data_IF_882680199135
#
_entry.id   IF_882680199135
#
_cell.length_a   1.000
_cell.length_b   1.000
_cell.length_c   1.000
_cell.angle_alpha   90.00
_cell.angle_beta   90.00
_cell.angle_gamma   90.00
#
_symmetry.space_group_name_H-M   'P 1'
#
loop_
_entity.id
_entity.type
_entity.pdbx_description
1 polymer ?
#
# COMPACT_ATOMS: atom_id res chain seq x y z
N UNK A 1 10.76 17.53 5.19
CA UNK A 1 9.61 17.09 5.28
C UNK A 1 8.66 18.09 5.38
N UNK A 2 8.21 18.97 5.92
CA UNK A 2 7.43 19.54 6.61
C UNK A 2 6.63 20.36 5.38
N UNK A 3 7.40 20.89 4.35
CA UNK A 3 7.03 21.68 3.57
C UNK A 3 6.68 21.68 2.13
N UNK A 4 5.98 20.06 2.34
CA UNK A 4 4.86 19.05 1.45
C UNK A 4 3.93 18.78 2.02
N UNK A 5 3.62 18.68 3.38
CA UNK A 5 2.20 18.79 3.93
C UNK A 5 1.01 19.99 3.97
N UNK A 6 2.31 21.26 3.21
CA UNK A 6 1.53 22.55 3.39
C UNK A 6 1.08 22.63 1.99
N UNK A 7 1.93 22.22 0.85
CA UNK A 7 1.58 22.00 -0.38
C UNK A 7 -0.06 21.18 -0.69
N UNK A 8 -0.05 20.23 0.42
CA UNK A 8 -1.29 19.63 -0.55
C UNK A 8 -2.46 20.12 0.42
N UNK A 9 -2.25 20.71 1.89
CA UNK A 9 -3.54 21.96 2.21
C UNK A 9 -3.65 23.05 1.52
N UNK A 10 -2.98 23.59 0.60
CA UNK A 10 -3.47 24.95 -0.22
C UNK A 10 -3.99 23.81 -1.47
N UNK A 11 -3.78 23.35 -1.73
CA UNK A 11 -3.80 22.68 -3.22
C UNK A 11 -5.48 22.44 -2.69
N UNK A 12 -5.96 21.44 -1.74
CA UNK A 12 -7.01 21.73 -1.33
C UNK A 12 -8.03 22.70 -1.05
N UNK A 13 -7.47 23.75 -0.85
CA UNK A 13 -8.21 25.34 -0.29
C UNK A 13 -8.55 25.53 -1.74
N UNK A 14 -7.20 25.88 -2.91
CA UNK A 14 -7.76 26.32 -3.80
C UNK A 14 -8.56 25.72 -5.19
N UNK A 15 -8.69 23.97 -4.62
CA UNK A 15 -9.73 23.60 -5.25
C UNK A 15 -10.99 23.45 -4.80
N UNK A 16 -11.37 24.34 -3.11
CA UNK A 16 -12.42 24.03 -3.29
C UNK A 16 -13.49 25.38 -3.57
N UNK A 17 -12.53 26.33 -4.24
CA UNK A 17 -13.67 27.55 -4.60
C UNK A 17 -13.89 27.54 -5.85
N UNK A 18 -13.99 26.42 -6.72
CA UNK A 18 -14.85 26.33 -7.71
C UNK A 18 -16.23 26.11 -7.80
N UNK A 19 -17.28 26.55 -8.23
CA UNK A 19 -18.34 26.07 -8.49
C UNK A 19 -18.87 25.13 -9.45
N UNK A 20 -18.15 24.28 -9.99
CA UNK A 20 -18.60 23.36 -10.90
C UNK A 20 -18.24 21.57 -10.40
N UNK A 21 -19.75 21.68 -10.66
CA UNK A 21 -20.40 20.03 -10.58
C UNK A 21 -19.76 18.80 -10.66
N UNK A 22 -18.02 18.76 -10.40
CA UNK A 22 -17.41 17.71 -9.63
C UNK A 22 -16.31 18.39 -8.74
N UNK A 23 -17.08 18.91 -7.31
CA UNK A 23 -16.06 19.50 -6.39
C UNK A 23 -15.09 18.62 -6.10
N UNK A 24 -13.57 19.29 -6.67
CA UNK A 24 -12.28 18.58 -6.47
C UNK A 24 -11.71 18.21 -5.02
N UNK A 25 -12.94 18.66 -3.92
CA UNK A 25 -13.00 18.41 -2.68
C UNK A 25 -13.48 16.67 -2.61
N UNK A 26 -14.17 15.85 -3.59
CA UNK A 26 -14.21 14.64 -3.39
C UNK A 26 -13.18 13.93 -3.98
N UNK A 27 -12.27 14.22 -5.52
CA UNK A 27 -10.95 14.07 -5.48
C UNK A 27 -9.91 13.74 -5.05
N UNK A 28 -9.67 14.89 -3.95
CA UNK A 28 -8.92 15.25 -3.05
C UNK A 28 -8.50 13.44 -2.43
N UNK A 29 -9.32 13.00 -1.39
CA UNK A 29 -8.89 11.74 -0.84
C UNK A 29 -8.41 10.62 -1.17
N UNK A 30 -9.05 10.58 -3.07
CA UNK A 30 -8.86 9.61 -4.13
C UNK A 30 -6.75 9.79 -4.25
N UNK A 31 -6.88 11.15 -4.49
CA UNK A 31 -4.98 11.31 -5.02
C UNK A 31 -4.30 11.12 -4.16
N UNK A 32 -4.87 11.06 -2.63
CA UNK A 32 -3.93 11.03 -1.10
C UNK A 32 -3.85 9.15 -1.20
N UNK A 33 -5.14 8.53 -2.07
CA UNK A 33 -4.93 7.42 -2.36
C UNK A 33 -3.95 6.73 -2.79
N UNK A 34 -4.25 7.58 -4.04
CA UNK A 34 -3.01 7.20 -5.25
C UNK A 34 -1.39 7.08 -5.09
N UNK A 35 -1.32 8.48 -4.29
CA UNK A 35 -0.19 8.67 -3.75
C UNK A 35 0.76 7.60 -2.93
N UNK A 36 -0.10 7.28 -1.91
CA UNK A 36 0.56 6.74 -0.44
C UNK A 36 -0.64 5.21 -0.59
N UNK A 37 -0.40 4.54 -1.71
CA UNK A 37 -0.98 2.92 -1.73
C UNK A 37 -0.12 1.83 -0.99
N UNK A 38 -1.06 1.20 0.16
CA UNK A 38 -0.16 -0.02 0.69
C UNK A 38 0.45 0.62 1.77
N UNK A 39 1.37 2.43 1.82
CA UNK A 39 2.06 2.57 2.89
C UNK A 39 1.32 3.14 3.52
N UNK A 40 0.87 3.34 4.95
CA UNK A 40 0.15 3.79 5.80
C UNK A 40 1.12 5.33 6.42
N UNK A 41 1.31 5.96 5.64
CA UNK A 41 2.24 7.15 5.92
C UNK A 41 1.57 8.11 7.17
N UNK A 42 1.00 8.04 8.55
CA UNK A 42 0.49 8.20 9.70
C UNK A 42 -0.23 9.97 9.48
N UNK A 43 0.46 10.73 8.49
CA UNK A 43 -0.05 12.32 8.18
C UNK A 43 -0.88 12.13 7.56
N UNK A 44 -1.06 11.34 5.85
CA UNK A 44 -2.03 11.05 5.43
C UNK A 44 -2.93 10.44 5.92
N UNK A 45 -3.18 9.48 6.93
CA UNK A 45 -4.25 8.57 7.49
C UNK A 45 -4.79 9.47 8.69
N UNK A 46 -3.83 10.77 9.68
CA UNK A 46 -4.95 11.99 10.27
C UNK A 46 -5.88 12.80 9.00
N UNK A 47 -5.27 12.96 8.32
CA UNK A 47 -5.26 13.92 7.10
C UNK A 47 -6.79 13.13 6.22
N UNK A 48 -6.74 11.85 6.13
CA UNK A 48 -8.24 11.30 5.95
C UNK A 48 -9.43 10.73 7.01
N UNK A 49 -8.74 11.03 7.86
CA UNK A 49 -9.81 10.90 9.43
C UNK A 49 -10.59 11.70 9.47
N UNK A 50 -9.59 13.15 9.29
CA UNK A 50 -10.30 14.29 9.40
C UNK A 50 -11.75 14.20 8.76
N UNK A 51 -11.38 14.15 7.23
CA UNK A 51 -11.97 14.10 6.18
C UNK A 51 -13.54 12.62 6.23
N UNK A 52 -12.96 11.77 6.45
CA UNK A 52 -14.33 11.05 7.25
C UNK A 52 -15.53 11.31 7.74
N UNK A 53 -15.02 12.39 8.29
CA UNK A 53 -16.24 13.46 9.82
C UNK A 53 -16.61 14.77 8.57
N UNK A 54 -16.48 15.05 7.63
CA UNK A 54 -17.17 15.71 6.91
C UNK A 54 -18.56 15.53 7.00
N UNK A 55 -19.06 17.15 6.35
CA UNK A 55 -20.63 17.38 6.08
C UNK A 55 -21.01 16.91 5.41
N UNK A 56 -20.32 16.54 3.97
CA UNK A 56 -20.30 15.95 2.55
C UNK A 56 -20.33 14.69 2.91
N UNK A 57 -21.76 13.76 2.26
CA UNK A 57 -21.65 12.58 2.15
C UNK A 57 -20.74 11.90 1.27
N UNK A 58 -20.31 12.41 0.02
CA UNK A 58 -19.99 11.93 -0.51
C UNK A 58 -18.21 12.21 -0.48
N UNK A 59 -18.17 13.07 0.26
CA UNK A 59 -16.43 13.38 0.54
C UNK A 59 -16.27 12.81 1.80
N UNK A 60 -17.07 12.23 2.46
CA UNK A 60 -16.74 11.42 3.63
C UNK A 60 -16.61 10.28 3.03
N UNK A 61 -17.35 9.43 2.11
CA UNK A 61 -17.31 8.37 1.37
C UNK A 61 -16.23 8.14 0.95
N UNK A 62 -15.07 9.33 0.34
CA UNK A 62 -14.38 8.73 -0.84
C UNK A 62 -13.11 8.74 0.15
N UNK A 63 -13.29 9.62 1.57
CA UNK A 63 -12.22 9.78 2.67
C UNK A 63 -12.03 8.24 3.12
N UNK A 64 -13.12 7.72 3.30
CA UNK A 64 -13.18 6.00 3.91
C UNK A 64 -12.52 5.08 3.66
N UNK A 65 -12.72 5.36 2.07
CA UNK A 65 -12.28 4.48 0.97
C UNK A 65 -10.77 4.44 0.91
N UNK A 66 -10.24 5.99 0.76
CA UNK A 66 -9.32 6.44 0.54
C UNK A 66 -7.87 5.65 1.52
N UNK A 67 -9.05 5.60 2.84
CA UNK A 67 -8.29 5.37 4.14
C UNK A 67 -7.86 3.59 3.88
N UNK A 68 -8.80 3.06 3.59
CA UNK A 68 -8.63 1.54 3.06
C UNK A 68 -7.66 1.21 1.97
N UNK A 69 -7.55 1.68 0.90
CA UNK A 69 -6.65 1.71 0.25
C UNK A 69 -5.23 1.97 0.31
N UNK A 70 -4.63 2.82 1.28
CA UNK A 70 -3.49 3.57 1.89
C UNK A 70 -3.40 2.27 2.84
N UNK A 71 -4.19 1.75 3.89
CA UNK A 71 -3.38 0.63 4.59
C UNK A 71 -3.66 -0.28 4.26
N UNK A 72 -4.10 -0.63 2.59
CA UNK A 72 -4.41 -2.01 1.97
C UNK A 72 -3.18 -3.23 2.52
N UNK A 73 -3.52 -4.29 3.12
CA UNK A 73 -2.72 -5.48 3.23
C UNK A 73 -1.59 -5.21 4.26
N UNK A 74 -1.52 -3.86 4.68
CA UNK A 74 -0.36 -3.25 5.84
C UNK A 74 -0.54 -3.92 7.08
N UNK A 75 -1.88 -4.36 7.40
CA UNK A 75 -2.41 -4.35 9.00
C UNK A 75 -2.05 -3.60 9.84
N UNK A 76 -2.39 -2.27 9.61
CA UNK A 76 -1.63 -1.50 10.75
C UNK A 76 -3.29 -0.88 11.73
N UNK A 77 -2.67 -1.34 12.92
CA UNK A 77 -3.30 -1.55 14.04
C UNK A 77 -3.98 -0.39 14.56
N UNK A 78 -3.37 1.03 14.41
CA UNK A 78 -3.70 2.38 14.47
C UNK A 78 -4.87 2.29 13.61
N UNK A 79 -4.42 2.31 12.34
CA UNK A 79 -5.44 2.19 11.24
C UNK A 79 -7.05 1.30 11.15
N UNK A 80 -6.65 0.04 11.30
CA UNK A 80 -7.49 -0.71 11.72
C UNK A 80 -8.79 -0.08 13.47
N UNK A 81 -7.83 0.60 14.17
CA UNK A 81 -8.77 1.17 15.61
C UNK A 81 -9.54 2.46 14.77
N UNK A 82 -9.07 3.43 13.95
CA UNK A 82 -9.70 4.17 13.51
C UNK A 82 -11.09 3.70 12.33
N UNK A 83 -10.55 2.54 11.65
CA UNK A 83 -11.92 2.55 11.17
C UNK A 83 -13.01 1.54 11.68
N UNK A 84 -12.41 0.92 13.18
CA UNK A 84 -13.63 0.39 13.86
C UNK A 84 -14.37 1.52 14.45
N UNK A 85 -13.44 2.78 15.14
CA UNK A 85 -14.50 3.90 15.58
C UNK A 85 -15.47 4.29 14.67
N UNK A 86 -15.02 4.26 13.34
CA UNK A 86 -15.70 4.71 11.89
C UNK A 86 -16.94 3.77 11.90
N UNK A 87 -16.96 2.78 12.51
CA UNK A 87 -18.13 1.66 11.90
C UNK A 87 -19.15 1.69 12.98
N UNK A 88 -18.72 1.78 14.29
CA UNK A 88 -19.45 2.28 15.15
C UNK A 88 -20.71 3.53 15.24
N UNK A 89 -19.07 4.37 14.88
CA UNK A 89 -20.17 6.41 14.02
C UNK A 89 -21.28 5.61 13.41
N UNK A 90 -21.44 5.16 11.76
CA UNK A 90 -21.95 4.89 11.06
C UNK A 90 -22.95 4.07 11.40
N UNK A 91 -23.17 3.40 12.19
CA UNK A 91 -23.52 1.96 12.35
C UNK A 91 -25.45 2.27 12.07
N UNK A 92 -26.11 3.82 12.46
CA UNK A 92 -27.37 3.77 12.14
C UNK A 92 -27.88 4.12 10.60
N UNK A 93 -29.00 3.41 10.38
CA UNK A 93 -29.67 3.35 9.06
C UNK A 93 -29.31 4.23 8.25
N UNK A 94 -29.68 5.58 8.73
CA UNK A 94 -29.48 6.63 7.90
C UNK A 94 -28.57 6.41 6.83
N UNK A 95 -26.87 6.03 7.57
CA UNK A 95 -25.41 5.79 6.76
C UNK A 95 -25.26 4.99 6.10
N UNK A 96 -26.45 4.19 5.59
CA UNK A 96 -26.04 2.65 4.99
C UNK A 96 -24.80 2.28 4.16
N UNK A 97 -24.58 3.28 3.16
CA UNK A 97 -23.60 3.53 2.43
C UNK A 97 -22.14 3.89 2.94
N UNK A 98 -22.02 4.45 3.71
CA UNK A 98 -20.86 4.69 4.36
C UNK A 98 -20.26 3.54 5.45
N UNK A 99 -21.53 2.93 6.06
CA UNK A 99 -21.49 1.75 6.53
C UNK A 99 -20.36 0.71 5.72
N UNK A 100 -21.10 0.12 4.80
CA UNK A 100 -20.59 -0.39 3.61
C UNK A 100 -19.02 0.06 3.57
N UNK A 101 -18.70 1.13 2.85
CA UNK A 101 -17.38 1.51 2.66
C UNK A 101 -16.69 1.19 3.67
N UNK A 102 -16.65 1.60 5.26
CA UNK A 102 -16.28 1.16 6.38
C UNK A 102 -15.81 -0.35 6.18
N UNK A 103 -16.96 -1.51 6.15
CA UNK A 103 -16.63 -2.52 6.02
C UNK A 103 -15.58 -2.77 4.41
N UNK A 104 -15.71 -2.31 3.61
CA UNK A 104 -14.91 -2.64 2.29
C UNK A 104 -13.23 -1.86 3.20
N UNK A 105 -13.27 -1.50 3.44
CA UNK A 105 -11.83 -0.18 4.04
C UNK A 105 -11.50 -1.35 5.29
N UNK A 106 -12.29 -1.99 5.88
CA UNK A 106 -11.31 -2.76 7.00
C UNK A 106 -11.04 -4.24 6.46
N UNK A 107 -12.04 -4.26 5.31
CA UNK A 107 -11.47 -5.86 4.52
C UNK A 107 -10.09 -5.68 3.99
N UNK A 108 -10.22 -4.32 3.10
CA UNK A 108 -9.06 -4.00 2.53
C UNK A 108 -7.59 -4.00 3.25
N UNK A 109 -7.73 -3.51 4.85
CA UNK A 109 -6.53 -3.51 5.45
C UNK A 109 -6.15 -4.83 6.05
N UNK A 110 -7.18 -5.40 6.15
CA UNK A 110 -6.95 -7.05 6.51
C UNK A 110 -6.84 -8.37 5.31
N UNK A 111 -6.48 -7.76 4.21
CA UNK A 111 -6.28 -8.26 2.64
C UNK A 111 -5.25 -9.18 3.15
N UNK A 112 -5.76 -10.90 2.92
CA UNK A 112 -4.83 -11.29 2.94
C UNK A 112 -4.20 -12.12 4.33
N UNK A 113 -4.84 -11.17 5.23
CA UNK A 113 -4.36 -10.71 6.56
C UNK A 113 -3.03 -10.22 6.91
N UNK A 114 -2.58 -9.22 6.05
CA UNK A 114 -1.87 -8.78 5.75
C UNK A 114 -0.21 -9.42 4.76
N UNK A 115 -0.67 -9.63 3.72
CA UNK A 115 0.34 -10.88 2.83
C UNK A 115 0.52 -9.89 1.71
N UNK A 116 -1.22 -9.10 1.63
CA UNK A 116 -0.94 -8.43 -0.19
C UNK A 116 -1.02 -6.99 -0.07
N UNK A 117 -1.00 -6.80 -1.02
CA UNK A 117 -0.84 -5.02 -1.62
C UNK A 117 -0.88 -4.81 -2.73
N UNK A 118 -1.50 -3.48 -2.62
CA UNK A 118 -1.84 -2.76 -4.51
C UNK A 118 -1.24 -1.90 -4.65
N UNK A 119 0.45 -1.65 -3.81
CA UNK A 119 1.16 -0.89 -4.22
C UNK A 119 1.36 -1.37 -6.11
N UNK A 120 1.18 -0.16 -7.23
CA UNK A 120 1.50 -0.56 -8.22
C UNK A 120 3.26 -0.44 -8.80
N UNK A 121 4.16 -0.11 -7.42
CA UNK A 121 5.44 0.12 -7.65
C UNK A 121 6.21 -1.17 -7.41
N UNK A 122 6.96 -1.66 -8.61
CA UNK A 122 7.95 -2.80 -8.48
C UNK A 122 9.27 -2.00 -8.53
N UNK A 123 10.34 -3.34 -8.02
CA UNK A 123 11.71 -3.10 -8.10
C UNK A 123 11.97 -1.65 -7.53
N UNK A 124 11.97 -2.18 -6.03
CA UNK A 124 12.48 -1.22 -5.42
C UNK A 124 12.10 0.33 -5.42
N UNK A 125 10.72 0.62 -5.84
CA UNK A 125 9.92 1.46 -6.59
C UNK A 125 10.05 2.32 -7.85
N UNK A 126 11.16 1.77 -8.32
CA UNK A 126 11.61 2.34 -9.63
C UNK A 126 10.67 2.28 -10.33
N UNK A 127 10.11 1.30 -10.76
CA UNK A 127 9.32 1.01 -11.80
C UNK A 127 7.43 1.31 -11.55
N UNK A 128 7.07 1.04 -12.33
CA UNK A 128 5.14 0.95 -12.32
C UNK A 128 4.56 0.22 -12.94
N UNK A 129 4.11 -1.34 -12.92
CA UNK A 129 3.69 -1.98 -13.34
C UNK A 129 2.05 -1.38 -13.85
N UNK A 130 1.69 -1.01 -14.94
CA UNK A 130 0.78 -0.53 -15.76
C UNK A 130 -0.69 -1.28 -15.75
N UNK A 131 -0.38 -2.81 -15.70
CA UNK A 131 -1.73 -3.17 -15.24
C UNK A 131 -2.00 -2.89 -13.76
N UNK A 132 -1.21 -3.29 -12.84
CA UNK A 132 -1.77 -2.51 -11.43
C UNK A 132 -2.26 -1.18 -11.18
N UNK A 133 -1.48 -0.40 -12.38
CA UNK A 133 -1.98 0.80 -12.10
C UNK A 133 -3.23 1.12 -12.86
N UNK A 134 -3.63 0.60 -13.78
CA UNK A 134 -5.02 0.86 -14.45
C UNK A 134 -5.79 0.02 -13.75
N UNK A 135 -5.67 -1.17 -12.64
CA UNK A 135 -6.76 -1.23 -12.17
C UNK A 135 -7.15 -0.74 -10.94
N UNK A 136 -6.09 0.20 -10.43
CA UNK A 136 -6.22 1.14 -9.56
C UNK A 136 -6.92 2.40 -9.82
N UNK A 137 -6.56 2.52 -10.80
CA UNK A 137 -6.97 3.76 -11.47
C UNK A 137 -8.38 3.77 -12.13
N UNK A 138 -8.98 2.60 -12.43
CA UNK A 138 -10.42 1.99 -12.73
C UNK A 138 -10.85 2.17 -11.19
N UNK A 139 -10.90 1.42 -10.27
CA UNK A 139 -11.18 1.53 -9.52
C UNK A 139 -11.58 3.15 -8.39
N UNK A 140 -10.48 3.56 -8.24
CA UNK A 140 -10.70 5.01 -8.04
C UNK A 140 -11.42 6.08 -9.10
N UNK A 141 -10.96 5.99 -10.51
CA UNK A 141 -12.43 6.67 -11.16
C UNK A 141 -14.08 6.18 -10.82
N UNK A 142 -13.86 5.16 -10.49
CA UNK A 142 -15.24 4.26 -10.37
C UNK A 142 -15.81 4.70 -8.58
N UNK A 143 -14.77 4.77 -7.93
CA UNK A 143 -15.06 5.71 -6.60
C UNK A 143 -15.74 7.23 -6.22
N UNK A 144 -15.28 7.82 -7.48
CA UNK A 144 -15.96 9.31 -7.53
C UNK A 144 -17.60 9.24 -7.64
N UNK A 145 -17.77 8.19 -8.36
CA UNK A 145 -19.42 8.27 -8.28
C UNK A 145 -19.74 6.61 -7.69
N UNK A 146 -19.35 6.58 -6.82
CA UNK A 146 -19.84 5.40 -5.54
C UNK A 146 -20.78 4.93 -5.60
N UNK A 147 -21.73 5.51 -5.14
CA UNK A 147 -23.62 6.06 -5.13
C UNK A 147 -24.59 4.95 -6.59
N UNK A 148 -23.72 5.05 -7.73
CA UNK A 148 -24.25 4.73 -8.61
C UNK A 148 -23.73 3.52 -9.49
N UNK A 149 -22.15 2.88 -9.49
CA UNK A 149 -21.28 2.21 -9.26
C UNK A 149 -21.32 1.17 -8.48
N UNK A 150 -20.38 1.31 -7.65
CA UNK A 150 -19.99 0.16 -6.85
C UNK A 150 -20.93 -0.56 -5.63
N UNK A 151 -21.93 0.78 -5.32
CA UNK A 151 -23.04 0.79 -4.53
C UNK A 151 -24.33 0.38 -4.88
N UNK A 152 -24.31 1.06 -6.21
CA UNK A 152 -25.40 0.47 -7.19
C UNK A 152 -25.57 -0.62 -7.87
N UNK A 153 -25.43 -0.18 -9.86
CA UNK A 153 -25.77 -1.25 -10.05
C UNK A 153 -24.70 -1.94 -10.76
N UNK A 154 -23.18 -1.89 -10.22
CA UNK A 154 -22.48 -2.17 -10.78
C UNK A 154 -20.66 -2.81 -9.67
N UNK A 155 -21.95 -3.89 -8.81
CA UNK A 155 -20.86 -4.11 -7.87
C UNK A 155 -19.91 -5.26 -8.36
N UNK A 156 -19.24 -5.36 -9.38
CA UNK A 156 -18.39 -5.87 -10.13
C UNK A 156 -16.99 -5.22 -10.24
N UNK A 157 -17.18 -3.78 -9.87
CA UNK A 157 -16.46 -2.91 -10.67
C UNK A 157 -15.17 -2.57 -9.11
N UNK A 158 -15.72 -3.32 -8.33
CA UNK A 158 -14.39 -3.49 -6.75
C UNK A 158 -13.67 -5.19 -7.26
N UNK A 159 -14.09 -5.66 -8.77
CA UNK A 159 -12.94 -6.48 -9.23
C UNK A 159 -11.92 -5.87 -10.03
N UNK A 160 -12.03 -5.09 -10.23
CA UNK A 160 -11.32 -3.79 -11.10
C UNK A 160 -9.45 -4.02 -10.36
N UNK A 161 -10.06 -3.83 -8.83
CA UNK A 161 -8.92 -3.93 -8.08
C UNK A 161 -7.89 -5.04 -8.44
N UNK A 162 -8.49 -6.54 -8.90
CA UNK A 162 -7.71 -7.61 -8.65
C UNK A 162 -6.46 -8.03 -9.09
N UNK A 163 -6.30 -7.43 -10.51
CA UNK A 163 -4.75 -6.72 -11.36
C UNK A 163 -3.51 -6.06 -10.26
N UNK A 164 -4.33 -5.45 -9.08
CA UNK A 164 -3.23 -4.59 -8.70
C UNK A 164 -2.43 -5.37 -7.12
N UNK A 165 -3.56 -6.55 -6.99
CA UNK A 165 -2.73 -7.11 -5.95
C UNK A 165 -1.91 -8.05 -6.24
N UNK A 166 -1.02 -7.97 -5.12
CA UNK A 166 0.35 -8.93 -5.51
C UNK A 166 0.77 -9.32 -3.42
N UNK A 167 1.72 -10.54 -3.76
CA UNK A 167 2.20 -10.61 -2.68
C UNK A 167 3.37 -10.22 -1.96
N UNK A 168 3.56 -9.59 -0.84
CA UNK A 168 4.32 -9.15 -0.26
C UNK A 168 5.81 -9.73 0.61
N UNK A 169 5.46 -11.34 0.55
CA UNK A 169 6.15 -11.97 1.11
C UNK A 169 7.97 -11.93 0.14
N UNK A 170 8.25 -12.65 0.94
CA UNK A 170 9.76 -12.64 0.39
C UNK A 170 10.06 -13.84 0.45
N UNK A 171 10.58 -14.83 -0.45
CA UNK A 171 10.37 -16.07 -1.21
C UNK A 171 11.60 -16.47 -1.99
N UNK A 172 12.87 -17.27 -1.24
CA UNK A 172 13.69 -17.82 -2.19
C UNK A 172 13.54 -19.08 -3.38
N UNK A 173 13.50 -19.34 -4.21
CA UNK A 173 14.00 -20.29 -4.73
C UNK A 173 15.23 -20.86 -5.72
N UNK A 174 14.94 -22.18 -5.59
CA UNK A 174 16.26 -23.13 -6.58
C UNK A 174 16.43 -22.52 -7.92
N UNK A 175 17.48 -22.71 -8.47
CA UNK A 175 17.71 -23.02 -10.10
C UNK A 175 16.70 -23.60 -11.07
N UNK A 176 16.25 -24.69 -10.09
CA UNK A 176 14.99 -25.33 -10.46
C UNK A 176 13.73 -24.76 -9.82
N UNK A 177 13.67 -23.86 -9.49
CA UNK A 177 12.46 -23.03 -9.17
C UNK A 177 11.92 -24.19 -7.90
N UNK A 178 12.65 -24.56 -7.25
CA UNK A 178 11.72 -25.38 -6.39
C UNK A 178 12.00 -24.50 -4.76
N UNK A 179 11.20 -24.75 -3.76
CA UNK A 179 11.55 -23.84 -2.73
C UNK A 179 12.79 -23.95 -2.01
N UNK A 180 13.40 -23.47 -1.61
CA UNK A 180 15.05 -23.70 -0.42
C UNK A 180 14.37 -24.56 0.74
N UNK A 181 14.47 -25.68 0.49
CA UNK A 181 14.06 -26.37 2.41
C UNK A 181 14.97 -25.92 2.99
N UNK A 182 16.20 -25.24 2.81
CA UNK A 182 17.25 -24.72 4.43
C UNK A 182 17.06 -23.76 4.71
N UNK A 183 15.90 -22.78 3.88
CA UNK A 183 15.89 -21.33 4.01
C UNK A 183 16.65 -20.15 3.98
N UNK A 184 16.83 -19.14 3.21
CA UNK A 184 17.89 -18.48 2.90
C UNK A 184 17.94 -17.57 3.75
N UNK A 185 18.80 -16.95 4.57
CA UNK A 185 19.04 -15.76 5.28
C UNK A 185 18.90 -14.76 4.95
N UNK A 186 18.53 -13.71 5.31
CA UNK A 186 17.69 -12.56 4.68
C UNK A 186 18.15 -11.49 5.69
N UNK A 187 18.54 -9.84 5.44
CA UNK A 187 18.22 -9.13 6.60
C UNK A 187 17.17 -8.04 5.81
N UNK A 188 16.50 -7.83 6.68
CA UNK A 188 15.75 -6.85 6.47
C UNK A 188 15.58 -5.81 7.03
N UNK A 189 15.36 -4.14 6.26
CA UNK A 189 15.56 -2.93 6.31
C UNK A 189 15.23 -1.87 5.76
N UNK A 190 15.06 -0.58 6.49
CA UNK A 190 14.91 0.45 5.30
C UNK A 190 16.15 0.62 4.67
N UNK A 191 15.64 1.19 3.28
CA UNK A 191 17.10 1.61 2.39
C UNK A 191 17.86 2.55 2.59
N UNK A 192 19.15 2.65 2.75
CA UNK A 192 19.96 4.03 3.44
C UNK A 192 20.84 4.20 1.78
N UNK A 193 20.75 5.21 1.18
CA UNK A 193 21.67 5.97 0.32
C UNK A 193 23.01 5.77 0.86
N UNK A 194 23.38 4.90 -0.40
CA UNK A 194 24.84 4.62 -0.32
C UNK A 194 26.10 5.76 -0.65
N UNK A 195 25.76 6.95 -1.43
CA UNK A 195 26.28 7.94 -2.06
C UNK A 195 26.82 8.12 -0.73
N UNK A 196 28.39 8.26 -0.77
CA UNK A 196 29.16 9.33 0.06
C UNK A 196 29.29 8.63 1.11
N UNK A 197 29.62 6.82 1.77
CA UNK A 197 29.72 6.17 2.40
C UNK A 197 31.15 5.26 1.95
N UNK A 198 32.22 5.67 2.81
CA UNK A 198 33.38 4.89 2.82
C UNK A 198 33.39 3.07 2.98
N UNK A 199 34.16 2.96 1.84
CA UNK A 199 34.51 1.36 2.18
C UNK A 199 33.78 0.68 1.45
N UNK A 200 32.76 -0.97 2.12
CA UNK A 200 31.77 -1.37 1.51
C UNK A 200 30.23 -1.06 2.57
N UNK A 201 29.91 -0.33 1.90
CA UNK A 201 28.17 0.45 2.04
C UNK A 201 27.54 -1.00 2.24
N UNK A 202 26.53 -0.27 3.36
CA UNK A 202 25.30 -1.06 3.12
C UNK A 202 24.04 -0.66 2.99
N UNK A 203 22.96 -1.65 1.90
CA UNK A 203 22.11 -0.27 1.21
C UNK A 203 20.84 -0.30 1.99
N UNK A 204 20.98 -1.40 3.45
CA UNK A 204 19.37 -1.47 4.25
C UNK A 204 19.88 -1.13 5.94
N UNK A 205 19.04 -0.25 6.72
CA UNK A 205 19.12 -0.44 7.66
C UNK A 205 19.13 -1.69 8.63
N UNK A 206 19.26 -2.49 8.53
CA UNK A 206 19.26 -3.93 9.43
C UNK A 206 20.48 -4.68 9.73
N UNK A 207 20.76 -5.24 10.79
CA UNK A 207 21.59 -6.33 11.19
C UNK A 207 21.33 -7.89 11.58
N UNK A 208 19.91 -8.04 11.60
CA UNK A 208 18.90 -9.04 12.31
C UNK A 208 18.83 -9.69 10.99
N UNK A 209 18.82 -10.80 11.08
CA UNK A 209 18.90 -11.95 10.03
C UNK A 209 17.64 -12.71 10.16
N UNK A 210 16.77 -13.19 9.39
CA UNK A 210 15.72 -13.71 9.42
C UNK A 210 15.33 -14.77 8.50
N UNK A 211 15.07 -16.00 7.81
CA UNK A 211 14.92 -16.96 7.21
C UNK A 211 13.52 -16.71 6.78
N UNK A 212 13.81 -16.69 4.90
CA UNK A 212 12.59 -16.99 4.33
C UNK A 212 11.75 -17.65 4.67
N UNK A 213 10.10 -17.73 4.56
CA UNK A 213 9.91 -16.57 3.79
C UNK A 213 9.89 -15.24 5.17
N UNK A 214 9.95 -14.33 4.62
CA UNK A 214 9.58 -13.29 5.39
C UNK A 214 8.65 -12.17 4.79
N UNK A 215 7.92 -11.48 5.44
CA UNK A 215 6.80 -10.26 5.17
C UNK A 215 7.58 -9.43 5.47
N UNK A 216 7.82 -8.37 4.54
CA UNK A 216 8.11 -6.85 4.15
C UNK A 216 7.19 -6.00 4.99
N UNK A 217 7.54 -5.13 5.73
CA UNK A 217 7.04 -3.29 5.63
C UNK A 217 6.76 -3.21 4.46
N UNK A 218 5.90 -1.69 4.25
CA UNK A 218 5.94 -0.52 3.35
C UNK A 218 7.31 -0.78 2.55
N UNK A 219 8.13 -0.29 3.69
CA UNK A 219 9.20 0.36 2.80
C UNK A 219 10.37 -0.22 3.36
N UNK A 220 10.29 -1.90 3.39
CA UNK A 220 11.77 -2.17 3.61
C UNK A 220 12.10 -2.93 2.60
N UNK A 221 13.69 -3.14 2.19
CA UNK A 221 14.72 -3.46 1.57
C UNK A 221 14.95 -4.90 2.30
N UNK A 222 15.47 -5.76 1.18
CA UNK A 222 15.89 -7.01 1.40
C UNK A 222 17.08 -7.59 1.51
N UNK A 223 18.19 -7.89 1.72
CA UNK A 223 19.73 -8.66 1.37
C UNK A 223 19.70 -9.52 1.25
N UNK A 224 20.14 -10.53 1.10
CA UNK A 224 20.67 -12.07 1.19
C UNK A 224 22.03 -11.56 2.12
N UNK A 225 21.87 -12.53 3.57
CA UNK A 225 23.65 -12.48 4.08
C UNK A 225 24.00 -14.06 4.46
N UNK A 226 22.94 -15.21 3.66
CA UNK A 226 23.38 -16.18 3.71
C UNK A 226 24.69 -16.46 3.30
N UNK A 227 25.81 -17.37 3.55
CA UNK A 227 26.85 -17.78 3.18
C UNK A 227 27.25 -18.61 2.01
N UNK A 228 26.12 -19.72 1.95
CA UNK A 228 25.98 -20.85 0.81
C UNK A 228 25.48 -20.13 -0.14
N UNK A 229 24.62 -19.08 -0.23
CA UNK A 229 23.91 -18.34 -1.37
C UNK A 229 23.79 -17.48 -1.57
N UNK A 230 23.73 -17.03 -2.77
CA UNK A 230 24.05 -15.59 -3.33
C UNK A 230 22.45 -15.31 -4.28
N UNK A 231 22.17 -14.12 -4.24
CA UNK A 231 20.79 -14.20 -5.13
C UNK A 231 21.17 -13.48 -6.51
N UNK A 232 20.65 -14.29 -7.66
CA UNK A 232 20.65 -13.77 -8.95
C UNK A 232 20.53 -12.46 -9.47
N UNK A 233 19.42 -11.73 -8.15
CA UNK A 233 19.14 -10.61 -9.01
C UNK A 233 19.17 -9.45 -8.04
N UNK A 234 19.93 -8.51 -8.30
CA UNK A 234 20.15 -7.29 -7.29
C UNK A 234 19.16 -6.26 -6.56
N UNK A 235 17.92 -6.69 -6.89
CA UNK A 235 16.83 -6.50 -6.57
C UNK A 235 16.24 -7.86 -5.74
N UNK A 236 15.40 -7.84 -4.42
CA UNK A 236 15.09 -9.19 -3.69
C UNK A 236 13.83 -8.93 -3.84
N UNK A 237 12.66 -9.17 -4.21
CA UNK A 237 11.14 -8.79 -4.13
C UNK A 237 10.75 -9.89 -4.63
N UNK A 238 9.90 -10.01 -3.79
CA UNK A 238 8.36 -11.35 -4.07
C UNK A 238 9.35 -12.67 -4.07
N UNK A 239 9.24 -13.50 -5.27
CA UNK A 239 9.91 -14.72 -5.37
C UNK A 239 11.09 -14.39 -5.73
N UNK A 240 12.37 -14.48 -5.76
CA UNK A 240 14.07 -14.40 -5.59
C UNK A 240 14.75 -15.62 -6.19
N UNK A 241 15.01 -15.69 -7.31
CA UNK A 241 16.03 -16.93 -7.55
C UNK A 241 17.82 -16.79 -6.67
N UNK A 242 17.94 -18.19 -6.37
CA UNK A 242 19.35 -18.00 -5.86
C UNK A 242 19.95 -19.65 -5.87
N UNK A 243 21.23 -18.51 -6.26
CA UNK A 243 22.21 -20.00 -6.51
C UNK A 243 23.32 -20.34 -5.29
N UNK A 244 24.01 -21.51 -5.42
CA UNK A 244 24.90 -21.81 -4.31
C UNK A 244 26.13 -21.21 -5.02
N UNK A 245 26.98 -20.50 -4.14
CA UNK A 245 28.49 -19.45 -4.06
C UNK A 245 29.12 -20.47 -4.37
N UNK A 246 29.90 -20.66 -5.90
CA UNK A 246 30.91 -21.15 -5.82
C UNK A 246 31.92 -20.80 -4.88
N UNK A 247 32.68 -22.22 -3.81
CA UNK A 247 33.47 -22.06 -3.11
C UNK A 247 34.68 -21.56 -3.52
N UNK A 248 34.77 -20.18 -2.85
CA UNK A 248 35.96 -19.40 -3.31
C UNK A 248 37.15 -19.99 -2.43
N UNK A 249 38.04 -21.22 -2.58
CA UNK A 249 39.35 -21.56 -1.55
C UNK A 249 39.87 -20.77 -0.98
#
# INVERSE_FOLDING_TARGET
MAKRSVIHALLVDAVSKGGSNISGRHAIPLAYALLSTSNPSMTVVETLNRLSHDSDALTALNAILALGIVSAGSNNARVASKLRNLASYYHKERFALQHFSVRLAQGLTMMGKGHLTLSPLLNDRTLVSPTALMGLLGFLHSALYCDKTILGKYHYMLLTLAPSISPRMVLAVDAMMEVCKDGVQVRVGLPVDTVAVAGKPKAITGFQTHTTPVLLSATDKVEVASAKHQAVTTVIEGIFVVEEKPNVE
#
